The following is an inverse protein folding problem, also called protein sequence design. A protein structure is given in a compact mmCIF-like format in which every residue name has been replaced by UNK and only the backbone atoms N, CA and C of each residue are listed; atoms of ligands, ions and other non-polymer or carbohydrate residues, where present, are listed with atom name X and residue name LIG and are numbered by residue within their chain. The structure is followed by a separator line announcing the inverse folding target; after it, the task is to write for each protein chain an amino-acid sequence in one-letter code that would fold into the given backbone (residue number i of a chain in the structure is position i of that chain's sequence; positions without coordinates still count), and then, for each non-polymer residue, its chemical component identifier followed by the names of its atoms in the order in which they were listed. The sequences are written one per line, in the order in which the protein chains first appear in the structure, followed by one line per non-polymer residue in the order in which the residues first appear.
data_IF_858600795381
#
_entry.id   IF_858600795381
#
_cell.length_a   1.000
_cell.length_b   1.000
_cell.length_c   1.000
_cell.angle_alpha   90.00
_cell.angle_beta   90.00
_cell.angle_gamma   90.00
#
_symmetry.space_group_name_H-M   'P 1'
#
loop_
_entity.id
_entity.type
_entity.pdbx_description
1 polymer ?
#
# COMPACT_ATOMS: atom_id res chain seq x y z
N UNK A 1 -34.89 -30.00 11.19
CA UNK A 1 -36.44 -29.90 11.60
C UNK A 1 -37.43 -29.16 10.77
N UNK A 2 -37.80 -29.83 9.63
CA UNK A 2 -37.79 -29.09 8.04
C UNK A 2 -39.80 -28.96 8.38
N UNK A 3 -40.35 -29.12 9.27
CA UNK A 3 -41.59 -29.21 9.35
C UNK A 3 -42.14 -29.07 10.73
N UNK A 4 -43.77 -28.80 10.81
CA UNK A 4 -44.58 -28.55 11.84
C UNK A 4 -44.39 -29.90 12.49
N UNK A 5 -44.98 -31.00 11.86
CA UNK A 5 -45.06 -32.36 12.32
C UNK A 5 -43.53 -32.96 13.39
N UNK A 6 -42.63 -32.23 12.71
CA UNK A 6 -41.06 -32.70 13.61
C UNK A 6 -40.62 -31.83 14.94
N UNK A 7 -41.69 -30.19 14.94
CA UNK A 7 -41.69 -29.34 15.93
C UNK A 7 -42.35 -30.01 16.73
N UNK A 8 -43.94 -30.36 16.34
CA UNK A 8 -44.46 -31.19 17.58
C UNK A 8 -44.19 -32.26 18.12
N UNK A 9 -43.50 -33.13 17.62
CA UNK A 9 -42.65 -34.60 18.10
C UNK A 9 -41.66 -34.34 18.87
N UNK A 10 -41.35 -33.44 18.60
CA UNK A 10 -39.65 -32.81 19.28
C UNK A 10 -40.16 -32.47 20.40
N UNK A 11 -41.03 -31.59 20.55
CA UNK A 11 -41.63 -30.81 22.01
C UNK A 11 -42.86 -31.22 22.60
N UNK A 12 -43.26 -32.28 22.25
CA UNK A 12 -44.10 -33.11 23.02
C UNK A 12 -45.18 -31.77 23.15
N UNK A 13 -45.60 -31.57 22.13
CA UNK A 13 -47.08 -31.13 22.06
C UNK A 13 -47.94 -31.57 21.88
N UNK A 14 -49.12 -31.73 22.79
CA UNK A 14 -50.51 -32.32 21.86
C UNK A 14 -51.35 -31.34 21.82
N UNK A 15 -51.30 -30.39 20.55
CA UNK A 15 -51.87 -29.08 20.56
C UNK A 15 -52.18 -29.07 18.72
N UNK A 16 -53.19 -29.16 18.20
CA UNK A 16 -53.29 -29.09 17.00
C UNK A 16 -53.76 -27.75 16.63
N UNK A 17 -52.70 -26.79 16.11
CA UNK A 17 -52.95 -25.40 15.34
C UNK A 17 -54.03 -25.39 14.98
N UNK A 18 -54.80 -23.78 14.22
CA UNK A 18 -55.44 -23.77 13.40
C UNK A 18 -55.12 -23.95 12.10
N UNK A 19 -55.42 -24.19 10.75
CA UNK A 19 -54.33 -24.35 9.85
C UNK A 19 -53.05 -23.17 8.97
N UNK A 20 -53.98 -22.03 9.26
CA UNK A 20 -53.18 -20.44 9.00
C UNK A 20 -52.21 -20.47 9.94
N UNK A 21 -52.36 -21.11 11.33
CA UNK A 21 -50.77 -20.84 12.24
C UNK A 21 -50.03 -22.27 11.50
N UNK A 22 -50.48 -23.35 11.04
CA UNK A 22 -49.47 -24.25 10.83
C UNK A 22 -48.87 -23.66 9.48
N UNK A 23 -49.30 -23.02 8.57
CA UNK A 23 -48.60 -22.76 7.30
C UNK A 23 -47.57 -21.41 7.88
N UNK A 24 -48.06 -20.33 8.87
CA UNK A 24 -46.96 -19.48 9.46
C UNK A 24 -46.17 -20.10 9.75
N UNK A 25 -45.95 -21.38 10.34
CA UNK A 25 -45.03 -22.08 11.39
C UNK A 25 -44.07 -22.72 10.47
N UNK A 26 -44.32 -22.77 9.74
CA UNK A 26 -43.84 -24.08 8.12
C UNK A 26 -43.31 -22.89 7.64
N UNK A 27 -43.77 -21.87 7.30
CA UNK A 27 -42.97 -20.82 6.48
C UNK A 27 -42.03 -20.21 7.32
N UNK A 28 -42.01 -19.92 8.67
CA UNK A 28 -41.05 -19.33 9.69
C UNK A 28 -39.76 -20.22 10.22
N UNK A 29 -40.02 -21.73 9.85
CA UNK A 29 -39.41 -22.90 9.71
C UNK A 29 -38.22 -23.08 8.74
N UNK A 30 -38.84 -22.47 7.65
CA UNK A 30 -37.92 -22.72 6.20
C UNK A 30 -37.34 -21.40 5.95
N UNK A 31 -37.64 -19.95 6.49
CA UNK A 31 -36.95 -19.38 6.70
C UNK A 31 -36.02 -19.35 7.71
N UNK A 32 -36.41 -19.71 9.13
CA UNK A 32 -35.33 -20.42 10.05
C UNK A 32 -34.03 -21.14 9.24
N UNK A 33 -34.62 -22.44 8.95
CA UNK A 33 -33.67 -23.37 8.08
C UNK A 33 -32.69 -22.94 7.16
N UNK A 34 -33.62 -22.26 6.18
CA UNK A 34 -32.32 -21.28 5.30
C UNK A 34 -31.73 -20.33 5.81
N UNK A 35 -31.84 -19.40 6.99
CA UNK A 35 -31.27 -18.24 7.59
C UNK A 35 -29.49 -19.70 8.29
N UNK A 36 -29.77 -21.03 8.52
CA UNK A 36 -28.94 -21.49 9.22
C UNK A 36 -28.08 -22.37 8.39
N UNK A 37 -28.62 -23.25 7.54
CA UNK A 37 -27.94 -24.01 6.77
C UNK A 37 -27.97 -23.95 5.12
N UNK A 38 -29.08 -23.02 4.66
CA UNK A 38 -28.89 -22.64 3.46
C UNK A 38 -29.87 -23.38 2.80
N UNK A 39 -30.02 -22.71 1.27
CA UNK A 39 -31.25 -23.58 0.78
C UNK A 39 -31.12 -24.79 -0.07
N UNK A 40 -32.00 -26.09 -0.22
CA UNK A 40 -31.79 -27.02 -0.96
C UNK A 40 -31.68 -27.18 -2.47
N UNK A 41 -30.39 -27.72 -2.65
CA UNK A 41 -30.67 -27.06 -4.47
C UNK A 41 -31.68 -28.10 -5.29
N UNK A 42 -32.62 -29.07 -4.66
CA UNK A 42 -33.46 -29.80 -5.30
C UNK A 42 -32.83 -30.65 -6.16
N UNK A 43 -31.56 -30.89 -6.16
CA UNK A 43 -30.97 -32.14 -6.47
C UNK A 43 -30.17 -33.54 -5.82
N UNK A 44 -30.75 -33.36 -5.04
CA UNK A 44 -30.42 -34.92 -3.97
C UNK A 44 -28.69 -34.66 -3.26
N UNK A 45 -28.30 -33.80 -3.50
CA UNK A 45 -26.71 -33.46 -3.00
C UNK A 45 -26.03 -32.29 -2.73
N UNK A 46 -26.43 -31.99 -1.00
CA UNK A 46 -25.88 -30.87 -0.68
C UNK A 46 -27.03 -30.02 -0.35
N UNK A 47 -27.25 -29.80 1.09
CA UNK A 47 -27.57 -28.04 1.32
C UNK A 47 -26.41 -27.14 0.87
N UNK A 48 -26.92 -26.12 -0.12
CA UNK A 48 -26.17 -24.66 -0.30
C UNK A 48 -25.53 -23.97 1.17
N UNK A 49 -24.20 -24.24 1.44
CA UNK A 49 -24.91 -22.97 2.86
C UNK A 49 -24.55 -22.11 2.60
N UNK A 50 -25.02 -21.27 3.58
CA UNK A 50 -25.31 -19.71 3.41
C UNK A 50 -24.15 -18.99 3.20
N UNK A 51 -23.87 -17.81 2.28
CA UNK A 51 -22.98 -16.85 2.19
C UNK A 51 -21.72 -16.64 3.66
N UNK A 52 -20.29 -16.60 3.66
CA UNK A 52 -19.95 -16.62 5.33
C UNK A 52 -20.19 -14.69 4.85
N UNK A 53 -20.15 -14.49 6.32
CA UNK A 53 -20.54 -13.51 6.65
C UNK A 53 -19.04 -12.25 7.19
N UNK A 54 -19.09 -11.41 5.61
CA UNK A 54 -17.99 -10.65 6.55
C UNK A 54 -18.20 -9.34 7.87
N UNK A 55 -17.93 -9.36 8.73
CA UNK A 55 -18.19 -8.27 9.54
C UNK A 55 -17.40 -6.87 9.64
N UNK A 56 -16.08 -6.91 9.69
CA UNK A 56 -15.39 -5.97 9.41
C UNK A 56 -14.17 -5.72 8.60
N UNK A 57 -13.62 -4.60 7.89
CA UNK A 57 -12.74 -4.87 8.04
C UNK A 57 -11.76 -3.93 8.82
N UNK A 58 -10.78 -4.40 9.61
CA UNK A 58 -9.33 -3.32 10.70
C UNK A 58 -8.71 -3.24 9.80
N UNK A 59 -7.79 -1.61 10.42
CA UNK A 59 -6.79 -1.32 9.64
C UNK A 59 -6.00 -1.57 11.63
N UNK A 60 -4.85 -2.38 11.10
CA UNK A 60 -4.16 -3.05 12.04
C UNK A 60 -3.14 -2.84 12.37
N UNK A 61 -1.99 -2.08 11.48
CA UNK A 61 -1.13 -1.52 11.61
C UNK A 61 -0.95 -0.10 10.14
N UNK A 62 0.04 0.58 10.89
CA UNK A 62 0.10 1.86 9.80
C UNK A 62 1.96 2.00 10.47
N UNK A 63 2.44 1.72 8.99
CA UNK A 63 4.33 2.65 9.58
C UNK A 63 4.29 3.09 8.31
N UNK A 64 4.96 4.20 7.84
CA UNK A 64 5.11 5.43 6.65
C UNK A 64 4.06 5.02 5.57
N UNK A 65 4.34 4.66 4.23
CA UNK A 65 3.26 4.39 3.49
C UNK A 65 2.65 2.98 3.50
N UNK A 66 3.08 2.36 4.21
CA UNK A 66 2.83 0.68 4.47
C UNK A 66 1.93 0.68 5.72
N UNK A 67 0.01 0.55 4.88
CA UNK A 67 -1.16 0.05 6.16
C UNK A 67 -0.90 -1.69 5.92
N UNK A 68 -1.48 -2.26 7.10
CA UNK A 68 -2.11 -3.75 7.52
C UNK A 68 -3.61 -3.37 7.54
N UNK A 69 -3.97 -4.45 7.35
CA UNK A 69 -5.21 -4.57 7.17
C UNK A 69 -5.58 -6.06 7.59
N UNK A 70 -6.73 -6.14 7.97
CA UNK A 70 -7.55 -7.90 8.23
C UNK A 70 -9.15 -7.75 8.32
N UNK A 71 -9.57 -8.89 7.71
CA UNK A 71 -10.99 -9.04 7.76
C UNK A 71 -11.10 -9.54 8.30
N UNK A 72 -12.24 -9.69 9.30
CA UNK A 72 -13.03 -10.47 10.22
C UNK A 72 -14.34 -10.85 9.56
N UNK A 73 -14.20 -11.88 9.20
CA UNK A 73 -15.17 -12.89 8.75
C UNK A 73 -15.84 -14.65 10.01
N UNK A 74 -16.72 -14.64 9.40
CA UNK A 74 -17.41 -15.51 10.07
C UNK A 74 -18.37 -16.66 9.26
N UNK A 75 -18.51 -18.24 9.57
CA UNK A 75 -19.35 -18.94 8.04
C UNK A 75 -19.52 -19.88 9.58
N UNK A 76 -20.50 -19.94 10.58
CA UNK A 76 -20.43 -20.24 11.56
C UNK A 76 -21.91 -21.64 11.81
N UNK A 77 -22.08 -21.50 10.54
CA UNK A 77 -23.36 -22.60 9.72
C UNK A 77 -22.81 -23.66 8.73
N UNK A 78 -21.12 -23.58 8.16
CA UNK A 78 -20.52 -23.86 7.44
C UNK A 78 -19.37 -25.18 8.53
N UNK A 79 -19.61 -26.57 8.47
CA UNK A 79 -19.12 -27.70 8.57
C UNK A 79 -17.52 -27.30 8.65
N UNK A 80 -17.16 -26.85 7.49
CA UNK A 80 -15.69 -26.60 7.16
C UNK A 80 -15.33 -25.07 6.77
N UNK A 81 -15.42 -23.85 7.14
CA UNK A 81 -15.45 -22.64 7.42
C UNK A 81 -13.84 -22.13 6.94
N UNK A 82 -13.64 -23.01 5.45
CA UNK A 82 -12.37 -22.62 4.66
C UNK A 82 -12.93 -21.41 4.26
N UNK A 83 -12.47 -19.93 4.24
CA UNK A 83 -12.57 -18.87 3.65
C UNK A 83 -11.41 -18.73 3.18
N UNK A 84 -11.51 -18.04 1.51
CA UNK A 84 -10.60 -17.63 1.07
C UNK A 84 -10.99 -15.77 0.85
N UNK A 85 -10.15 -15.23 0.43
CA UNK A 85 -9.96 -13.68 0.17
C UNK A 85 -9.61 -13.14 -1.01
N UNK A 86 -10.26 -12.19 -1.25
CA UNK A 86 -9.76 -11.38 -2.75
C UNK A 86 -9.94 -9.77 -1.96
N UNK A 87 -8.60 -9.10 -2.48
CA UNK A 87 -8.62 -8.01 -1.65
C UNK A 87 -8.53 -6.88 -3.24
N UNK A 88 -9.65 -5.40 -2.79
CA UNK A 88 -9.44 -4.24 -4.15
C UNK A 88 -8.97 -2.88 -3.24
N UNK A 89 -8.43 -2.28 -4.38
CA UNK A 89 -8.34 -0.94 -3.57
C UNK A 89 -8.83 -0.32 -4.75
N UNK A 90 -9.68 0.70 -4.70
CA UNK A 90 -9.92 1.73 -5.22
C UNK A 90 -10.95 0.85 -6.67
N UNK A 91 -11.39 -0.53 -6.59
CA UNK A 91 -11.33 -1.98 -7.12
C UNK A 91 -10.76 -2.48 -8.40
N UNK A 92 -9.21 -2.23 -7.42
CA UNK A 92 -8.38 -2.95 -8.51
C UNK A 92 -7.60 -3.97 -7.06
N UNK A 93 -7.48 -5.14 -8.05
CA UNK A 93 -7.01 -6.34 -7.12
C UNK A 93 -5.94 -6.26 -7.05
N UNK A 94 -5.26 -6.33 -5.15
CA UNK A 94 -4.16 -6.02 -4.90
C UNK A 94 -3.78 -7.42 -4.01
N UNK A 95 -4.34 -8.38 -3.85
CA UNK A 95 -4.19 -9.60 -2.74
C UNK A 95 -5.27 -10.29 -2.80
N UNK A 96 -4.73 -11.56 -2.85
CA UNK A 96 -5.65 -13.06 -2.22
C UNK A 96 -5.32 -13.85 -1.40
N UNK A 97 -6.09 -15.38 -1.07
CA UNK A 97 -5.98 -16.04 -0.42
C UNK A 97 -5.66 -15.62 0.92
N UNK A 98 -5.36 -14.31 1.29
CA UNK A 98 -5.17 -14.00 3.06
C UNK A 98 -6.38 -13.53 3.51
N UNK A 99 -6.79 -13.32 4.54
CA UNK A 99 -7.31 -12.41 5.51
C UNK A 99 -7.08 -11.35 6.28
N UNK A 100 -5.62 -11.05 5.60
CA UNK A 100 -4.78 -9.98 6.03
C UNK A 100 -4.34 -9.54 4.55
N UNK A 101 -4.13 -8.27 4.86
CA UNK A 101 -3.39 -7.54 3.68
C UNK A 101 -2.38 -6.40 4.51
N UNK A 102 -0.93 -6.52 3.16
CA UNK A 102 -0.19 -5.72 3.76
C UNK A 102 -0.17 -5.43 2.09
N UNK A 103 0.09 -3.48 2.72
CA UNK A 103 -0.04 -2.97 1.02
C UNK A 103 0.51 -1.56 1.52
N UNK A 104 1.81 -0.45 0.69
CA UNK A 104 2.04 0.45 0.71
C UNK A 104 1.34 1.48 -0.25
N UNK A 105 0.72 2.60 -0.12
CA UNK A 105 0.16 3.51 -0.61
C UNK A 105 1.49 4.71 -1.42
N UNK A 106 1.63 4.51 -2.48
CA UNK A 106 1.96 6.07 -3.25
C UNK A 106 1.05 6.96 -3.78
N UNK A 107 0.20 7.80 -2.27
CA UNK A 107 -0.63 9.01 -2.20
C UNK A 107 -1.71 8.92 -1.21
N UNK A 108 -1.71 10.24 -0.20
CA UNK A 108 -2.32 10.74 0.48
C UNK A 108 -3.42 10.79 -0.05
N UNK A 109 -4.87 10.52 0.97
CA UNK A 109 -5.87 11.02 0.24
C UNK A 109 -7.11 9.62 0.80
N UNK A 110 -8.42 9.78 0.68
CA UNK A 110 -9.38 8.56 0.67
C UNK A 110 -9.44 7.54 -0.62
N UNK A 111 -9.06 6.63 0.08
CA UNK A 111 -9.10 5.05 -0.55
C UNK A 111 -10.41 4.07 0.09
N UNK A 112 -11.11 3.38 -0.93
CA UNK A 112 -11.53 2.70 -0.71
C UNK A 112 -11.54 1.03 -0.94
N UNK A 113 -10.76 0.48 0.16
CA UNK A 113 -10.61 -0.68 0.63
C UNK A 113 -11.74 -1.88 1.02
N UNK A 114 -11.73 -3.01 -0.14
CA UNK A 114 -12.91 -3.75 -0.41
C UNK A 114 -12.39 -5.20 -0.07
N UNK A 115 -13.10 -6.01 0.69
CA UNK A 115 -12.54 -7.82 0.98
C UNK A 115 -13.88 -8.31 0.78
N UNK A 116 -13.56 -9.53 -0.40
CA UNK A 116 -14.63 -10.27 -0.99
C UNK A 116 -14.14 -11.73 0.18
N UNK A 117 -15.11 -12.08 0.55
CA UNK A 117 -14.74 -13.38 1.67
C UNK A 117 -15.73 -14.96 0.66
N UNK A 118 -14.88 -15.63 0.87
CA UNK A 118 -15.76 -16.37 -0.26
C UNK A 118 -15.54 -18.11 0.36
N UNK A 119 -16.78 -18.90 0.33
CA UNK A 119 -16.71 -20.16 1.46
C UNK A 119 -16.25 -21.14 -0.15
N UNK A 120 -16.30 -22.37 0.72
CA UNK A 120 -16.07 -23.63 -0.02
C UNK A 120 -16.93 -23.96 -1.17
N UNK A 121 -18.16 -23.92 -0.66
CA UNK A 121 -19.42 -23.86 -2.02
C UNK A 121 -19.28 -22.82 -2.88
N UNK A 122 -18.32 -21.87 -2.68
CA UNK A 122 -18.66 -20.93 -3.56
C UNK A 122 -19.05 -19.64 -3.69
N UNK A 123 -20.11 -19.85 -2.42
CA UNK A 123 -20.43 -18.52 -2.19
C UNK A 123 -19.83 -16.58 -1.44
N UNK A 124 -19.79 -16.06 -1.62
CA UNK A 124 -19.71 -14.55 -1.28
C UNK A 124 -20.19 -13.76 -0.72
N UNK A 125 -19.32 -13.13 -0.10
CA UNK A 125 -19.88 -11.86 0.69
C UNK A 125 -18.53 -10.53 0.71
N UNK A 126 -19.33 -9.17 0.46
CA UNK A 126 -18.08 -8.20 0.19
C UNK A 126 -18.62 -7.01 1.16
N UNK A 127 -17.11 -6.42 1.56
CA UNK A 127 -17.48 -5.16 2.07
C UNK A 127 -16.36 -4.21 2.11
N UNK A 128 -17.19 -3.16 1.95
CA UNK A 128 -15.92 -1.78 1.76
C UNK A 128 -15.77 -1.16 2.90
N UNK A 129 -14.39 -0.37 3.02
CA UNK A 129 -13.97 0.53 3.59
C UNK A 129 -13.44 1.57 3.46
N UNK A 130 -13.83 2.63 3.27
CA UNK A 130 -12.85 4.29 3.39
C UNK A 130 -11.85 4.25 4.06
N UNK A 131 -10.88 4.60 3.86
CA UNK A 131 -9.45 4.56 4.57
C UNK A 131 -9.14 6.29 4.21
N UNK A 132 -8.77 6.60 4.96
CA UNK A 132 -7.83 8.10 4.93
C UNK A 132 -6.41 7.46 4.92
N UNK A 133 -5.94 7.49 3.54
CA UNK A 133 -4.33 7.74 3.65
C UNK A 133 -3.56 8.63 3.95
N UNK A 134 -2.97 8.57 5.15
CA UNK A 134 -1.94 9.94 5.00
C UNK A 134 -0.36 9.45 5.38
N UNK A 135 0.44 10.42 4.32
CA UNK A 135 1.88 9.65 4.61
C UNK A 135 2.30 10.92 5.20
N UNK A 136 4.08 10.32 5.57
CA UNK A 136 4.76 11.18 6.79
C UNK A 136 5.52 12.35 5.90
N UNK A 137 5.45 13.81 6.58
CA UNK A 137 5.88 14.53 5.74
C UNK A 137 7.41 14.36 4.74
N UNK A 138 7.34 14.91 3.75
CA UNK A 138 7.96 14.51 2.90
C UNK A 138 9.69 14.15 2.99
N UNK A 139 10.16 15.30 3.97
CA UNK A 139 11.38 15.00 4.82
C UNK A 139 11.79 13.60 5.30
N UNK A 140 10.70 13.23 5.53
CA UNK A 140 11.23 11.84 6.82
C UNK A 140 10.14 10.62 6.32
N UNK A 141 9.80 10.70 4.72
CA UNK A 141 10.47 9.68 3.56
C UNK A 141 11.79 9.15 3.22
N UNK A 142 12.74 9.80 3.30
CA UNK A 142 13.89 9.66 3.26
C UNK A 142 14.88 9.17 3.75
N UNK A 143 15.84 8.72 4.30
CA UNK A 143 16.75 8.70 5.08
C UNK A 143 18.28 8.75 4.41
N UNK A 144 18.81 10.11 5.31
CA UNK A 144 20.36 10.07 4.57
C UNK A 144 21.49 9.20 5.14
N UNK A 145 21.81 8.15 4.71
CA UNK A 145 22.64 7.38 5.32
C UNK A 145 24.04 7.36 5.11
N UNK A 146 24.61 8.57 4.58
CA UNK A 146 25.77 9.31 3.87
C UNK A 146 26.00 10.49 3.12
N UNK A 147 26.10 11.18 3.47
CA UNK A 147 26.89 12.82 2.87
C UNK A 147 27.76 12.92 3.17
N UNK A 148 29.00 13.14 2.22
CA UNK A 148 30.21 13.73 3.28
C UNK A 148 31.18 14.34 1.77
N UNK A 149 32.08 15.25 1.94
CA UNK A 149 32.46 16.11 1.09
C UNK A 149 34.05 15.39 1.53
N UNK A 150 34.64 15.11 0.31
CA UNK A 150 36.11 14.28 0.68
C UNK A 150 37.13 14.25 -0.53
N UNK A 151 38.18 13.92 -0.64
CA UNK A 151 39.11 13.90 -1.90
C UNK A 151 39.13 12.67 -2.12
N UNK A 152 39.84 12.09 -3.06
CA UNK A 152 40.10 10.72 -3.74
C UNK A 152 40.42 9.74 -2.79
N UNK A 153 41.21 10.22 -1.79
CA UNK A 153 41.52 9.09 -0.33
C UNK A 153 40.36 9.03 0.73
N UNK A 154 39.61 9.89 0.73
CA UNK A 154 38.37 9.97 2.19
C UNK A 154 39.01 11.16 2.72
N UNK A 155 40.12 12.03 2.64
CA UNK A 155 40.27 13.18 3.05
C UNK A 155 39.71 14.69 3.03
N UNK A 156 39.75 15.26 3.76
CA UNK A 156 39.23 17.01 3.71
C UNK A 156 40.03 17.28 2.22
N UNK A 157 39.28 17.98 1.62
CA UNK A 157 39.72 18.69 0.07
C UNK A 157 40.23 19.66 0.45
N UNK A 158 41.46 20.08 -0.37
CA UNK A 158 42.13 21.09 -0.70
C UNK A 158 42.36 21.47 -1.77
N UNK A 159 42.73 22.83 -1.81
CA UNK A 159 42.62 23.60 -3.17
C UNK A 159 43.23 23.04 -4.80
N UNK A 160 42.68 22.88 -5.42
CA UNK A 160 43.28 22.68 -6.83
C UNK A 160 42.99 21.01 -7.00
N UNK A 161 42.74 19.91 -5.65
CA UNK A 161 42.53 18.58 -5.92
C UNK A 161 40.95 18.21 -6.46
N UNK A 162 40.63 17.43 -7.09
CA UNK A 162 39.37 16.52 -7.08
C UNK A 162 38.81 16.43 -5.67
N UNK A 163 37.63 17.09 -6.00
CA UNK A 163 36.53 16.87 -4.63
C UNK A 163 35.47 15.51 -4.99
N UNK A 164 35.04 14.77 -4.16
CA UNK A 164 34.38 14.05 -4.14
C UNK A 164 33.08 14.17 -3.21
N UNK A 165 31.59 13.91 -3.48
CA UNK A 165 30.90 14.55 -2.51
C UNK A 165 30.60 12.74 -2.61
N UNK A 166 30.46 12.15 -1.50
CA UNK A 166 29.75 10.73 -1.04
C UNK A 166 28.21 11.02 -0.51
N UNK A 167 27.47 10.40 -1.07
CA UNK A 167 25.89 10.41 -0.68
C UNK A 167 25.23 9.02 -0.80
N UNK A 168 24.67 8.68 -0.12
CA UNK A 168 23.44 7.72 0.10
C UNK A 168 22.59 7.83 0.10
N UNK A 169 20.80 7.56 0.22
CA UNK A 169 19.74 7.93 0.51
C UNK A 169 18.74 6.57 0.56
N UNK A 170 17.96 6.36 1.42
CA UNK A 170 17.33 4.59 1.85
C UNK A 170 16.06 5.76 1.38
N UNK A 171 14.66 4.81 0.85
CA UNK A 171 13.57 5.09 1.39
C UNK A 171 13.02 4.71 2.87
N UNK A 172 12.13 5.58 3.68
CA UNK A 172 12.27 5.52 5.10
C UNK A 172 10.26 5.09 5.12
N UNK A 173 9.82 5.14 3.98
CA UNK A 173 8.17 4.89 3.95
C UNK A 173 7.75 3.93 3.65
N UNK A 174 8.27 3.45 2.82
CA UNK A 174 8.48 2.04 2.50
C UNK A 174 7.42 1.37 1.42
N UNK A 175 7.15 2.75 0.53
CA UNK A 175 6.32 2.33 -0.70
C UNK A 175 7.20 2.18 -1.83
N UNK A 176 8.72 2.19 -1.83
CA UNK A 176 9.34 1.27 -2.96
C UNK A 176 10.14 2.78 -4.41
N UNK A 177 9.70 3.67 -3.97
CA UNK A 177 9.51 4.61 -5.33
C UNK A 177 10.39 6.02 -5.37
N UNK A 178 11.25 5.53 -4.83
CA UNK A 178 12.75 6.30 -5.23
C UNK A 178 12.64 7.57 -6.00
N UNK A 179 12.83 8.69 -6.21
CA UNK A 179 12.73 9.21 -8.05
C UNK A 179 13.69 9.45 -8.27
N UNK A 180 14.34 10.60 -7.76
CA UNK A 180 15.28 11.66 -7.80
C UNK A 180 15.99 12.13 -6.72
N UNK A 181 18.15 12.21 -6.98
CA UNK A 181 18.04 13.65 -6.00
C UNK A 181 18.71 14.26 -6.78
N UNK A 182 18.98 15.64 -5.75
CA UNK A 182 19.62 16.69 -6.48
C UNK A 182 20.98 17.43 -5.59
N UNK A 183 22.04 17.50 -6.08
CA UNK A 183 22.91 17.87 -4.97
C UNK A 183 23.57 19.68 -5.84
N UNK A 184 23.21 20.71 -5.19
CA UNK A 184 23.40 21.81 -5.29
C UNK A 184 24.65 21.59 -4.72
N UNK A 185 25.93 22.65 -5.50
CA UNK A 185 26.83 23.56 -4.63
C UNK A 185 27.28 24.59 -4.54
N UNK A 186 27.04 25.54 -3.99
CA UNK A 186 26.62 27.05 -4.11
C UNK A 186 28.12 27.73 -3.60
N UNK A 187 28.82 28.67 -4.78
CA UNK A 187 28.32 30.20 -4.37
C UNK A 187 26.91 30.94 -5.47
N UNK A 188 25.94 30.19 -4.99
CA UNK A 188 24.94 30.94 -5.78
C UNK A 188 24.54 30.52 -6.74
N UNK A 189 25.23 30.15 -7.89
CA UNK A 189 25.37 29.91 -9.16
C UNK A 189 25.98 28.70 -9.95
N UNK A 190 26.15 27.88 -9.42
CA UNK A 190 26.70 26.48 -10.01
C UNK A 190 24.88 25.79 -10.98
N UNK A 191 24.91 25.26 -11.83
CA UNK A 191 23.49 24.77 -12.50
C UNK A 191 23.46 23.31 -11.54
N UNK A 192 22.44 23.28 -11.20
CA UNK A 192 22.32 22.05 -10.70
C UNK A 192 22.19 20.84 -11.85
N UNK A 193 23.36 19.88 -11.21
CA UNK A 193 23.35 18.34 -11.82
C UNK A 193 22.33 17.11 -11.50
N UNK A 194 21.12 17.05 -12.10
CA UNK A 194 20.47 16.01 -11.88
C UNK A 194 20.96 14.80 -11.89
N UNK A 195 20.76 13.81 -10.85
CA UNK A 195 21.54 12.29 -10.98
C UNK A 195 20.21 11.35 -10.71
N UNK A 196 19.12 11.80 -11.28
CA UNK A 196 18.38 9.83 -11.94
C UNK A 196 17.26 9.98 -12.93
N UNK A 197 17.60 9.26 -13.84
CA UNK A 197 16.19 9.65 -14.60
C UNK A 197 15.82 7.94 -15.12
N UNK A 198 14.86 7.33 -14.06
CA UNK A 198 14.25 5.81 -14.06
C UNK A 198 14.74 5.37 -13.09
N UNK A 199 14.10 4.06 -12.37
CA UNK A 199 14.30 2.71 -11.33
C UNK A 199 15.70 2.87 -11.22
N UNK A 200 15.90 3.27 -9.86
CA UNK A 200 17.84 3.96 -9.72
C UNK A 200 18.32 2.59 -9.64
N UNK A 201 19.64 2.72 -10.19
CA UNK A 201 19.90 0.96 -9.36
C UNK A 201 20.69 1.19 -8.34
N UNK A 202 21.47 2.73 -7.97
CA UNK A 202 22.19 2.72 -6.74
C UNK A 202 21.63 4.22 -6.53
N UNK A 203 20.86 4.52 -5.59
CA UNK A 203 20.48 5.23 -4.78
C UNK A 203 21.64 5.70 -3.29
N UNK A 204 23.17 5.78 -4.17
CA UNK A 204 24.50 6.74 -3.52
C UNK A 204 25.31 6.19 -4.46
N UNK A 205 25.79 7.45 -4.74
CA UNK A 205 27.07 7.38 -5.49
C UNK A 205 28.28 8.45 -4.96
N UNK A 206 28.62 8.52 -6.23
CA UNK A 206 30.18 9.74 -5.59
C UNK A 206 30.46 10.70 -6.84
N UNK A 207 29.72 11.96 -6.63
CA UNK A 207 30.04 13.36 -7.51
C UNK A 207 31.00 13.80 -7.58
N UNK A 208 31.89 14.05 -8.65
CA UNK A 208 32.97 14.70 -9.00
C UNK A 208 32.77 15.92 -8.75
N UNK A 209 33.48 16.63 -7.91
CA UNK A 209 33.51 18.57 -8.18
C UNK A 209 35.34 18.49 -7.99
N UNK A 210 35.71 19.71 -8.69
CA UNK A 210 37.17 20.04 -8.88
C UNK A 210 37.10 21.66 -8.64
N UNK A 211 37.04 22.18 -7.53
CA UNK A 211 36.73 23.24 -6.86
C UNK A 211 38.05 24.43 -7.22
N UNK A 212 37.53 25.10 -7.76
CA UNK A 212 38.80 26.05 -8.42
C UNK A 212 39.44 26.94 -7.66
N UNK A 213 38.80 27.37 -6.51
CA UNK A 213 38.91 28.56 -5.67
C UNK A 213 39.23 28.10 -3.54
N UNK A 214 39.45 28.78 -3.23
CA UNK A 214 39.62 28.80 -1.69
C UNK A 214 38.58 29.05 -1.18
N UNK A 215 37.65 28.95 -0.19
CA UNK A 215 36.49 29.15 0.66
C UNK A 215 35.45 28.63 1.10
N UNK A 216 34.35 28.95 1.33
CA UNK A 216 33.54 28.47 1.89
C UNK A 216 32.48 28.25 1.34
N UNK A 217 31.81 26.60 1.18
CA UNK A 217 30.51 26.30 -0.06
C UNK A 217 29.66 25.82 0.76
N UNK A 218 28.12 26.00 0.41
CA UNK A 218 27.06 25.00 1.10
C UNK A 218 26.72 24.06 0.01
N UNK A 219 26.69 22.99 0.15
CA UNK A 219 25.99 21.69 -0.50
C UNK A 219 24.91 20.77 0.11
N UNK A 220 23.94 21.14 -1.00
CA UNK A 220 22.76 20.79 -0.56
C UNK A 220 22.13 19.32 -0.91
N UNK A 221 21.84 18.55 -0.47
CA UNK A 221 21.04 17.29 -0.76
C UNK A 221 19.88 17.39 -0.73
N UNK A 222 18.88 17.25 -1.78
CA UNK A 222 17.57 17.37 -2.31
C UNK A 222 16.66 16.22 -2.67
N UNK A 223 16.30 15.41 -2.55
CA UNK A 223 15.14 14.43 -3.12
C UNK A 223 13.62 15.23 -3.62
N UNK A 224 13.60 14.31 -4.38
CA UNK A 224 12.03 14.18 -4.22
C UNK A 224 11.30 13.02 -4.44
N UNK A 225 10.11 12.53 -4.66
CA UNK A 225 9.45 11.48 -4.30
C UNK A 225 8.49 11.76 -5.25
N UNK A 226 7.93 10.03 -5.67
CA UNK A 226 7.02 9.49 -6.92
C UNK A 226 5.97 8.85 -6.26
N UNK A 227 5.02 9.43 -5.60
CA UNK A 227 3.72 9.55 -5.36
C UNK A 227 3.07 10.10 -6.64
N UNK A 228 1.89 9.49 -7.16
CA UNK A 228 1.04 9.77 -8.06
C UNK A 228 1.63 9.65 -9.51
N UNK A 229 2.89 8.67 -9.63
CA UNK A 229 3.28 8.66 -11.13
C UNK A 229 2.15 7.00 -11.50
N UNK A 230 1.09 8.02 -12.90
CA UNK A 230 0.34 7.50 -13.56
C UNK A 230 0.78 6.97 -15.11
N UNK A 231 1.74 7.37 -15.24
CA UNK A 231 2.44 7.49 -16.89
C UNK A 231 2.95 6.16 -17.38
N UNK A 232 2.78 5.89 -18.27
CA UNK A 232 3.01 4.56 -19.02
C UNK A 232 4.22 3.88 -18.31
N UNK A 233 3.92 2.75 -18.66
CA UNK A 233 4.63 1.86 -18.06
C UNK A 233 6.27 2.32 -18.68
N UNK A 234 7.18 2.62 -17.29
CA UNK A 234 8.92 2.02 -17.64
C UNK A 234 9.16 1.05 -18.75
N UNK A 235 9.56 1.43 -20.11
CA UNK A 235 10.38 0.72 -20.86
C UNK A 235 10.41 -0.60 -20.66
N UNK A 236 10.73 -1.76 -21.39
CA UNK A 236 10.94 -3.18 -20.77
C UNK A 236 12.90 -2.79 -20.49
N UNK A 237 13.48 -2.09 -20.88
CA UNK A 237 14.92 -1.22 -20.45
C UNK A 237 14.82 -0.55 -18.98
N UNK A 238 13.91 -0.26 -18.03
CA UNK A 238 13.72 0.90 -17.47
C UNK A 238 14.09 2.15 -17.34
N UNK A 239 13.19 2.62 -18.58
CA UNK A 239 13.57 3.60 -19.23
C UNK A 239 12.35 4.68 -19.11
N UNK A 240 12.35 6.25 -18.79
CA UNK A 240 11.06 6.64 -18.67
C UNK A 240 10.85 7.19 -20.47
N UNK A 241 9.68 7.40 -21.12
CA UNK A 241 9.56 7.32 -22.58
C UNK A 241 10.42 8.34 -23.33
N UNK A 242 10.95 9.68 -23.48
CA UNK A 242 11.17 10.52 -23.62
C UNK A 242 12.81 11.01 -23.54
N UNK A 243 13.54 10.58 -22.22
CA UNK A 243 14.97 10.93 -22.10
C UNK A 243 15.61 12.09 -21.84
N UNK A 244 13.97 12.74 -21.35
CA UNK A 244 14.60 14.39 -21.64
C UNK A 244 14.76 14.93 -20.06
N UNK A 245 15.95 15.89 -20.22
CA UNK A 245 16.44 15.84 -18.61
C UNK A 245 14.50 16.11 -18.09
N UNK A 246 14.56 16.26 -16.47
CA UNK A 246 13.26 16.69 -15.93
C UNK A 246 13.24 17.94 -15.83
N UNK A 247 12.50 18.69 -16.68
CA UNK A 247 11.90 19.94 -16.96
C UNK A 247 10.69 19.91 -16.62
N UNK A 248 10.41 19.71 -15.27
CA UNK A 248 9.34 20.29 -14.32
C UNK A 248 8.21 20.12 -15.08
N UNK A 249 7.72 18.94 -14.97
CA UNK A 249 5.82 18.96 -14.61
C UNK A 249 5.10 17.42 -14.30
N UNK A 250 5.52 16.80 -13.35
CA UNK A 250 4.66 15.67 -12.64
C UNK A 250 4.55 16.06 -11.25
N UNK A 251 3.33 15.10 -10.90
CA UNK A 251 3.49 15.60 -9.18
C UNK A 251 4.04 14.59 -8.35
N UNK A 252 4.47 14.66 -7.72
CA UNK A 252 3.76 15.22 -6.14
C UNK A 252 5.15 15.80 -5.03
N UNK A 253 5.60 17.09 -4.79
CA UNK A 253 5.50 17.90 -3.43
C UNK A 253 5.03 19.28 -3.77
N UNK A 254 3.69 19.53 -4.88
CA UNK A 254 3.95 20.21 -6.01
C UNK A 254 4.82 20.69 -6.72
N UNK A 255 5.46 19.59 -6.92
CA UNK A 255 6.84 19.41 -8.15
C UNK A 255 8.05 20.12 -7.37
N UNK A 256 8.03 19.90 -6.04
CA UNK A 256 8.98 20.68 -5.05
C UNK A 256 10.14 19.68 -4.52
N UNK A 257 11.32 19.54 -4.91
CA UNK A 257 12.84 18.74 -4.27
C UNK A 257 12.06 18.99 -2.90
N UNK A 258 13.00 18.38 -1.68
CA UNK A 258 12.76 18.35 -0.47
C UNK A 258 14.11 18.64 -0.13
N UNK A 259 14.73 19.23 0.96
CA UNK A 259 15.71 19.75 1.08
C UNK A 259 16.35 18.54 2.50
N UNK A 260 17.34 17.29 2.42
CA UNK A 260 17.12 16.44 3.23
C UNK A 260 18.41 16.83 3.88
N UNK A 261 19.49 17.15 3.11
CA UNK A 261 21.01 17.51 3.92
C UNK A 261 21.33 18.79 3.77
N UNK A 262 21.56 19.80 4.53
CA UNK A 262 22.67 21.06 4.23
C UNK A 262 23.82 20.96 4.94
N UNK A 263 24.94 20.77 4.13
CA UNK A 263 26.41 20.64 5.00
C UNK A 263 27.27 21.80 4.37
N UNK A 264 28.16 23.04 4.93
CA UNK A 264 28.86 23.92 5.08
C UNK A 264 29.96 23.28 4.89
N UNK A 265 31.16 23.32 4.29
CA UNK A 265 32.68 22.80 3.87
C UNK A 265 33.27 24.18 3.71
N UNK A 266 34.44 24.04 4.19
CA UNK A 266 35.38 24.60 3.78
C UNK A 266 36.50 24.29 3.08
N UNK A 267 37.64 24.97 1.46
CA UNK A 267 38.61 24.61 1.01
C UNK A 267 39.72 25.61 1.45
N UNK A 268 41.02 24.87 1.37
CA UNK A 268 42.21 25.60 2.43
C UNK A 268 42.95 25.41 1.46
N UNK A 269 43.69 26.67 1.20
CA UNK A 269 45.02 25.88 0.44
C UNK A 269 46.38 25.30 0.85
#
# INVERSE_FOLDING_TARGET
MTTFEDFLNASNLDFEPPPELREQINETLAELNSELYGENDGNGGGIIGNPPKLLRIDVTDQSGATYEFSAVANDAEDADPQLSYEWQIDGTVVGSDSSTLTHAFQSEGDVDVTATVTDTDGNTNTQTKTVTVALPDPVDRFTVDTFKFVDDNGMPVQQGQPANIEYAVSDADGDDDLLALRITFGYSSSSPTDQSSGAVETLGGTFIYGPSSTGTYDVTLEAMDRDLYTGDPIDDNGDLPDGSNFTGGYADDNGSFVTLQEETYTIQD
#
